data_IF_512244309093
#
_entry.id   IF_512244309093
#
_cell.length_a   1.000
_cell.length_b   1.000
_cell.length_c   1.000
_cell.angle_alpha   90.00
_cell.angle_beta   90.00
_cell.angle_gamma   90.00
#
_symmetry.space_group_name_H-M   'P 1'
#
loop_
_entity.id
_entity.type
_entity.pdbx_description
1 polymer ?
#
# COMPACT_ATOMS: atom_id res chain seq x y z
N UNK A 1 -9.28 6.84 6.42
CA UNK A 1 -8.78 7.15 7.79
C UNK A 1 -7.87 6.29 8.15
N UNK A 2 -6.51 7.18 8.09
CA UNK A 2 -5.72 6.54 8.59
C UNK A 2 -5.65 5.70 10.27
N UNK A 3 -5.60 4.81 10.46
CA UNK A 3 -5.75 4.11 11.66
C UNK A 3 -5.33 5.22 12.91
N UNK A 4 -5.91 4.91 14.19
CA UNK A 4 -6.12 6.11 14.74
C UNK A 4 -4.37 5.05 15.39
N UNK A 5 -3.42 6.11 16.23
CA UNK A 5 -2.25 5.56 16.73
C UNK A 5 -2.29 4.53 17.92
N UNK A 6 -3.39 4.85 18.52
CA UNK A 6 -3.88 4.17 20.13
C UNK A 6 -4.48 2.26 19.78
N UNK A 7 -4.80 2.55 18.44
CA UNK A 7 -5.53 1.01 18.47
C UNK A 7 -4.18 0.27 17.10
N UNK A 8 -3.56 -0.10 17.79
CA UNK A 8 -2.27 -0.78 17.21
C UNK A 8 -2.66 -2.38 16.48
N UNK A 9 -3.62 -2.44 17.52
CA UNK A 9 -4.55 -4.31 16.82
C UNK A 9 -4.93 -3.70 15.57
N UNK A 10 -5.57 -2.51 15.22
CA UNK A 10 -5.63 -2.66 13.94
C UNK A 10 -4.77 -1.40 12.94
N UNK A 11 -3.22 -1.70 12.97
CA UNK A 11 -2.45 -1.04 12.27
C UNK A 11 -2.88 -1.15 11.06
N UNK A 12 -2.85 0.14 10.07
CA UNK A 12 -2.96 0.18 8.35
C UNK A 12 -1.81 0.91 8.10
N UNK A 13 -0.78 -0.13 7.70
CA UNK A 13 0.35 0.92 6.63
C UNK A 13 -0.01 1.18 5.07
N UNK A 14 0.57 2.16 4.81
CA UNK A 14 0.01 2.83 3.33
C UNK A 14 1.31 1.93 2.47
N UNK A 15 1.06 1.13 2.04
CA UNK A 15 1.96 0.43 0.49
C UNK A 15 1.74 1.15 -0.70
N UNK A 16 2.87 2.04 -1.32
CA UNK A 16 2.60 2.21 -2.83
C UNK A 16 3.86 2.23 -3.21
N UNK A 17 3.49 2.02 -4.82
CA UNK A 17 4.53 2.29 -5.58
C UNK A 17 4.24 3.06 -6.37
N UNK A 18 5.55 4.19 -6.07
CA UNK A 18 6.28 5.18 -6.72
C UNK A 18 7.16 4.99 -8.28
N UNK A 19 7.01 5.73 -9.28
CA UNK A 19 7.47 5.96 -10.47
C UNK A 19 8.59 6.52 -9.98
N UNK A 20 9.92 5.56 -10.24
CA UNK A 20 11.53 6.56 -10.02
C UNK A 20 11.67 7.36 -10.53
N UNK A 21 11.69 7.98 -11.80
CA UNK A 21 11.94 9.02 -12.67
C UNK A 21 10.62 10.49 -12.19
N UNK A 22 9.51 10.13 -12.16
CA UNK A 22 8.44 11.38 -12.11
C UNK A 22 8.43 11.69 -10.37
N UNK A 23 8.49 10.41 -9.06
CA UNK A 23 7.69 10.25 -8.31
C UNK A 23 6.42 9.79 -8.06
N UNK A 24 6.18 9.83 -9.41
CA UNK A 24 4.41 9.50 -9.44
C UNK A 24 4.05 8.35 -8.73
N UNK A 25 2.81 8.40 -7.94
CA UNK A 25 2.20 7.22 -7.33
C UNK A 25 1.40 6.94 -8.22
N UNK A 26 2.26 5.09 -8.94
CA UNK A 26 1.13 4.64 -9.17
C UNK A 26 -0.23 3.67 -9.48
N UNK A 27 0.51 2.97 -7.97
CA UNK A 27 -0.28 2.62 -6.94
C UNK A 27 -0.13 2.53 -6.17
N UNK A 28 -1.19 2.22 -4.90
CA UNK A 28 -1.27 1.92 -3.78
C UNK A 28 -2.52 0.80 -2.77
N UNK A 29 -2.04 0.87 -1.59
CA UNK A 29 -2.92 -0.18 -0.81
C UNK A 29 -2.75 0.04 0.76
N UNK A 30 -3.79 0.08 1.29
CA UNK A 30 -3.82 -0.17 2.90
C UNK A 30 -3.95 -1.57 3.18
N UNK A 31 -2.86 -2.06 4.09
CA UNK A 31 -2.96 -3.30 4.89
C UNK A 31 -2.24 -3.16 5.79
N UNK A 32 -1.75 -4.26 6.36
CA UNK A 32 -0.70 -4.54 7.93
C UNK A 32 0.72 -4.67 6.39
N UNK A 33 1.72 -5.24 7.56
CA UNK A 33 3.03 -4.81 6.29
C UNK A 33 3.51 -6.78 6.33
N UNK A 34 2.50 -7.26 5.58
CA UNK A 34 2.62 -8.66 5.56
C UNK A 34 2.62 -9.06 3.85
N UNK A 35 3.43 -9.88 3.26
CA UNK A 35 3.42 -10.44 2.03
C UNK A 35 2.52 -10.85 1.37
N UNK A 36 1.06 -10.84 1.95
CA UNK A 36 -0.32 -10.88 1.67
C UNK A 36 -0.57 -9.37 0.83
N UNK A 37 -0.76 -8.21 1.69
CA UNK A 37 -0.77 -6.65 1.20
C UNK A 37 0.22 -6.66 0.05
N UNK A 38 1.21 -7.25 0.59
CA UNK A 38 2.22 -6.64 -0.99
C UNK A 38 1.83 -7.51 -2.61
N UNK A 39 1.29 -8.78 -2.34
CA UNK A 39 0.73 -9.73 -3.35
C UNK A 39 -0.13 -8.68 -4.17
N UNK A 40 -1.01 -7.96 -3.12
CA UNK A 40 -2.17 -7.20 -3.27
C UNK A 40 -2.00 -5.83 -4.29
N UNK A 41 -0.71 -5.35 -3.52
CA UNK A 41 -0.07 -4.28 -4.63
C UNK A 41 -0.04 -4.47 -5.81
N UNK A 42 0.96 -5.95 -5.64
CA UNK A 42 1.14 -5.87 -6.91
C UNK A 42 0.00 -6.57 -7.79
N UNK A 43 -0.84 -7.13 -7.44
CA UNK A 43 -2.21 -6.98 -8.18
C UNK A 43 -2.69 -5.68 -8.88
N UNK A 44 -2.80 -4.77 -7.66
CA UNK A 44 -3.19 -3.56 -7.94
C UNK A 44 -2.60 -2.83 -9.23
N UNK A 45 -0.89 -3.39 -9.52
CA UNK A 45 -0.06 -2.71 -10.42
C UNK A 45 -0.33 -3.37 -11.60
N UNK A 46 -0.22 -4.87 -11.45
CA UNK A 46 -0.88 -5.01 -13.06
C UNK A 46 -1.88 -5.02 -13.52
N UNK A 47 -2.72 -4.84 -12.84
CA UNK A 47 -4.64 -3.86 -13.54
C UNK A 47 -3.97 -2.08 -13.69
N UNK A 48 -3.57 -1.81 -13.49
CA UNK A 48 -3.07 -0.32 -13.84
C UNK A 48 -2.21 -0.43 -15.14
N UNK A 49 -1.37 -1.24 -15.45
CA UNK A 49 -0.62 -1.65 -16.84
C UNK A 49 -1.48 -1.85 -17.74
#
# INVERSE_FOLDING_TARGET
MWSFVRCKKAQRWLWWVEEAATGQVIAFVFGRRTHTTFRRLLAVLAQAG
#
